data_IF_614839613941
#
_entry.id   IF_614839613941
#
_cell.length_a   1.000
_cell.length_b   1.000
_cell.length_c   1.000
_cell.angle_alpha   90.00
_cell.angle_beta   90.00
_cell.angle_gamma   90.00
#
_symmetry.space_group_name_H-M   'P 1'
#
loop_
_entity.id
_entity.type
_entity.pdbx_description
1 polymer ?
#
# COMPACT_ATOMS: atom_id res chain seq x y z
N UNK A 1 -26.14 10.47 -30.34
CA UNK A 1 -25.80 9.20 -28.55
C UNK A 1 -25.82 7.96 -29.06
N UNK A 2 -24.41 8.08 -28.37
CA UNK A 2 -23.98 6.91 -28.47
C UNK A 2 -24.41 5.49 -27.91
N UNK A 3 -25.31 4.14 -28.21
CA UNK A 3 -25.85 3.17 -27.51
C UNK A 3 -25.19 2.18 -27.46
N UNK A 4 -25.12 1.83 -25.73
CA UNK A 4 -24.27 0.78 -25.43
C UNK A 4 -25.12 -0.42 -24.83
N UNK A 5 -24.62 -1.64 -25.12
CA UNK A 5 -25.31 -3.03 -25.02
C UNK A 5 -25.26 -3.52 -23.93
N UNK A 6 -25.74 -4.60 -22.92
CA UNK A 6 -25.67 -5.23 -22.15
C UNK A 6 -25.73 -4.69 -20.61
N UNK A 7 -25.18 -4.69 -19.61
CA UNK A 7 -25.20 -4.43 -17.87
C UNK A 7 -25.64 -3.12 -17.60
N UNK A 8 -26.66 -2.61 -17.01
CA UNK A 8 -27.27 -1.49 -16.90
C UNK A 8 -25.90 -1.02 -15.11
N UNK A 9 -25.37 0.31 -15.58
CA UNK A 9 -24.22 0.69 -14.39
C UNK A 9 -25.47 1.40 -13.52
N UNK A 10 -25.50 0.87 -12.29
CA UNK A 10 -26.23 1.84 -11.29
C UNK A 10 -25.85 3.12 -11.09
N UNK A 11 -26.61 4.22 -11.12
CA UNK A 11 -26.53 5.63 -11.30
C UNK A 11 -25.77 6.00 -9.73
N UNK A 12 -24.33 6.06 -9.63
CA UNK A 12 -23.74 6.81 -8.85
C UNK A 12 -22.90 8.31 -8.90
N UNK A 13 -22.47 8.37 -7.62
CA UNK A 13 -21.21 9.72 -7.74
C UNK A 13 -20.10 9.11 -6.29
N UNK A 14 -19.04 9.76 -6.86
CA UNK A 14 -17.91 9.53 -6.01
C UNK A 14 -17.25 8.14 -6.60
N UNK A 15 -17.27 7.71 -7.63
CA UNK A 15 -16.99 6.59 -8.49
C UNK A 15 -15.72 6.91 -8.77
N UNK A 16 -14.42 5.74 -9.05
CA UNK A 16 -13.29 5.96 -9.93
C UNK A 16 -13.72 5.20 -11.62
N UNK A 17 -12.95 6.46 -12.38
CA UNK A 17 -12.30 5.39 -13.61
C UNK A 17 -11.42 5.47 -13.64
N UNK A 18 -11.19 4.34 -14.74
CA UNK A 18 -9.48 4.13 -15.44
C UNK A 18 -10.14 3.83 -17.10
N UNK A 19 -9.03 4.07 -17.32
CA UNK A 19 -8.88 3.75 -18.95
C UNK A 19 -7.87 3.30 -19.39
N UNK A 20 -7.58 2.03 -20.26
CA UNK A 20 -6.31 1.80 -20.57
C UNK A 20 -5.94 2.21 -22.24
N UNK A 21 -4.57 1.97 -22.64
CA UNK A 21 -3.34 2.95 -23.29
C UNK A 21 -4.22 3.26 -24.31
N UNK A 22 -5.17 2.31 -24.92
CA UNK A 22 -5.78 2.86 -26.60
C UNK A 22 -6.94 3.16 -26.56
N UNK A 23 -7.71 3.58 -25.24
CA UNK A 23 -8.98 3.88 -24.96
C UNK A 23 -10.20 3.47 -25.37
N UNK A 24 -9.67 1.92 -25.50
CA UNK A 24 -11.27 0.79 -25.56
C UNK A 24 -11.91 0.60 -24.97
N UNK A 25 -11.19 0.35 -23.42
CA UNK A 25 -11.79 -0.42 -22.09
C UNK A 25 -12.06 0.92 -21.36
N UNK A 26 -12.77 1.29 -20.45
CA UNK A 26 -12.99 1.81 -19.97
C UNK A 26 -13.43 1.20 -18.44
N UNK A 27 -12.90 1.14 -17.14
CA UNK A 27 -13.15 0.41 -16.05
C UNK A 27 -13.86 1.59 -15.02
N UNK A 28 -14.88 0.92 -14.25
CA UNK A 28 -16.10 1.80 -13.44
C UNK A 28 -15.58 1.41 -12.37
N UNK A 29 -15.63 1.58 -10.99
CA UNK A 29 -15.50 1.02 -9.80
C UNK A 29 -16.19 2.17 -8.78
N UNK A 30 -16.96 1.39 -7.83
CA UNK A 30 -17.32 2.14 -6.34
C UNK A 30 -18.36 3.02 -6.89
N UNK A 31 -17.79 3.45 -5.50
CA UNK A 31 -18.52 5.08 -5.31
C UNK A 31 -20.17 4.61 -4.66
N UNK A 32 -21.00 5.55 -4.29
CA UNK A 32 -22.41 5.68 -4.19
C UNK A 32 -23.41 5.90 -4.68
N UNK A 33 -24.30 4.83 -4.76
CA UNK A 33 -26.15 5.05 -5.60
C UNK A 33 -27.14 4.50 -5.00
N UNK A 34 -27.71 4.54 -6.08
CA UNK A 34 -28.68 3.19 -5.91
C UNK A 34 -29.30 2.85 -7.15
N UNK A 35 -30.76 1.69 -7.24
CA UNK A 35 -30.77 1.60 -8.85
C UNK A 35 -32.04 2.32 -9.22
N UNK A 36 -32.80 3.67 -8.31
CA UNK A 36 -33.49 4.58 -9.00
C UNK A 36 -33.25 5.82 -9.22
N UNK A 37 -31.76 6.16 -8.76
CA UNK A 37 -30.93 7.35 -9.06
C UNK A 37 -30.97 8.35 -8.20
N UNK A 38 -32.48 8.07 -7.71
CA UNK A 38 -32.75 9.32 -6.69
C UNK A 38 -32.03 9.10 -5.29
N UNK A 39 -31.52 10.45 -4.88
CA UNK A 39 -30.86 10.51 -3.78
C UNK A 39 -31.82 10.57 -2.29
N UNK A 40 -32.94 10.70 -2.45
CA UNK A 40 -34.02 10.78 -1.10
C UNK A 40 -34.21 9.44 -1.34
N UNK A 41 -34.08 8.52 -1.82
CA UNK A 41 -34.12 7.16 -1.54
C UNK A 41 -33.34 6.50 -0.93
N UNK A 42 -32.45 7.09 -0.67
CA UNK A 42 -31.18 6.35 0.11
C UNK A 42 -29.91 6.07 -0.77
N UNK A 43 -29.13 5.48 0.09
CA UNK A 43 -27.68 5.41 -1.00
C UNK A 43 -26.94 4.17 -0.29
N UNK A 44 -26.66 3.65 -1.62
CA UNK A 44 -25.32 2.24 -0.52
C UNK A 44 -24.05 2.80 -1.04
N UNK A 45 -22.95 2.16 -0.20
CA UNK A 45 -21.86 2.03 -0.75
C UNK A 45 -21.91 0.77 -2.08
N UNK A 46 -21.32 1.07 -3.15
CA UNK A 46 -21.07 0.19 -4.61
C UNK A 46 -19.55 -0.79 -4.65
N UNK A 47 -19.55 -1.71 -4.50
CA UNK A 47 -18.37 -2.64 -4.54
C UNK A 47 -18.59 -3.23 -5.62
N UNK A 48 -18.54 -2.88 -6.90
CA UNK A 48 -18.69 -3.40 -8.45
C UNK A 48 -17.73 -2.60 -9.07
N UNK A 49 -17.68 -3.83 -10.38
CA UNK A 49 -16.41 -3.03 -11.46
C UNK A 49 -17.12 -3.34 -12.35
N UNK A 50 -17.18 -2.05 -13.52
CA UNK A 50 -17.79 -2.24 -14.71
C UNK A 50 -16.83 -2.31 -15.68
N UNK A 51 -17.26 -3.04 -16.92
CA UNK A 51 -15.94 -2.70 -17.99
C UNK A 51 -17.24 -2.29 -19.24
N UNK A 52 -16.59 -1.06 -19.71
CA UNK A 52 -16.84 -0.32 -20.94
C UNK A 52 -16.22 -0.70 -22.33
N UNK A 53 -16.26 -1.49 -23.26
CA UNK A 53 -15.97 -1.63 -23.95
C UNK A 53 -16.65 -0.69 -25.60
N UNK A 54 -15.49 -0.02 -25.73
CA UNK A 54 -15.94 1.29 -27.06
C UNK A 54 -16.15 0.69 -28.04
N UNK A 55 -15.26 -0.21 -28.71
CA UNK A 55 -15.52 -0.58 -30.03
C UNK A 55 -16.16 -1.79 -30.19
N UNK A 56 -17.06 -2.45 -28.78
CA UNK A 56 -17.85 -3.36 -28.77
C UNK A 56 -19.34 -2.45 -28.58
N UNK A 57 -19.08 -1.37 -28.14
CA UNK A 57 -20.78 -0.58 -27.83
C UNK A 57 -20.91 -1.43 -26.59
N UNK A 58 -20.18 -1.95 -25.59
CA UNK A 58 -20.46 -2.99 -24.55
C UNK A 58 -20.45 -2.86 -23.19
N UNK A 59 -21.32 -2.82 -22.05
CA UNK A 59 -21.29 -2.71 -20.71
C UNK A 59 -21.29 -4.04 -19.94
N UNK A 60 -20.46 -4.34 -19.18
CA UNK A 60 -20.41 -5.67 -18.63
C UNK A 60 -20.28 -5.47 -17.26
N UNK A 61 -20.95 -5.98 -15.96
CA UNK A 61 -19.86 -5.94 -14.16
C UNK A 61 -19.25 -7.43 -14.79
N UNK A 62 -17.97 -6.45 -14.33
CA UNK A 62 -17.24 -7.85 -13.84
C UNK A 62 -17.24 -8.73 -13.12
N UNK A 63 -17.68 -8.31 -11.78
CA UNK A 63 -18.11 -8.25 -10.50
C UNK A 63 -19.03 -7.21 -9.92
N UNK A 64 -19.33 -7.81 -8.49
CA UNK A 64 -19.76 -7.16 -7.11
C UNK A 64 -19.86 -8.14 -5.91
N UNK A 65 -19.17 -7.25 -5.23
CA UNK A 65 -18.81 -7.85 -3.83
C UNK A 65 -19.37 -7.82 -2.34
N UNK A 66 -19.86 -8.34 -1.51
CA UNK A 66 -20.05 -7.72 -0.65
C UNK A 66 -18.75 -7.29 0.11
N UNK A 67 -19.27 -5.72 0.79
CA UNK A 67 -18.11 -5.36 1.28
C UNK A 67 -18.51 -4.43 2.60
N UNK A 68 -18.19 -4.83 3.85
CA UNK A 68 -18.07 -3.05 4.95
C UNK A 68 -17.27 -2.58 5.03
N UNK A 69 -17.10 -2.05 3.82
CA UNK A 69 -15.81 -0.70 3.81
C UNK A 69 -16.81 -0.24 3.61
N UNK A 70 -16.92 1.45 4.31
CA UNK A 70 -18.06 2.49 3.71
C UNK A 70 -16.29 3.19 3.08
N UNK A 71 -16.22 3.39 2.09
CA UNK A 71 -15.40 4.06 1.47
C UNK A 71 -15.46 4.69 -0.01
N UNK A 72 -15.10 5.32 -0.81
CA UNK A 72 -15.75 5.64 -1.75
C UNK A 72 -14.19 6.16 -2.28
N UNK A 73 -14.34 6.31 -4.01
CA UNK A 73 -13.08 6.89 -4.65
C UNK A 73 -12.65 7.98 -4.92
N UNK A 74 -11.60 8.59 -4.54
CA UNK A 74 -11.23 10.25 -4.63
C UNK A 74 -11.35 10.78 -5.84
N UNK A 75 -11.45 10.46 -6.81
CA UNK A 75 -11.48 10.64 -8.93
C UNK A 75 -10.79 9.47 -9.24
N UNK A 76 -9.61 9.71 -10.02
CA UNK A 76 -9.26 9.28 -11.35
C UNK A 76 -8.75 7.84 -10.32
N UNK A 77 -8.37 6.31 -11.42
CA UNK A 77 -7.62 5.18 -10.84
C UNK A 77 -6.67 5.03 -11.66
N UNK A 78 -5.65 3.91 -11.62
CA UNK A 78 -4.73 3.69 -12.95
C UNK A 78 -4.92 2.41 -13.03
N UNK A 79 -5.20 2.63 -14.51
CA UNK A 79 -4.79 0.80 -14.65
C UNK A 79 -3.73 0.41 -14.94
N UNK A 80 -3.09 -0.71 -14.46
CA UNK A 80 -2.14 -1.17 -14.56
C UNK A 80 -2.13 -1.50 -16.72
N UNK A 81 -0.84 -1.31 -17.37
CA UNK A 81 -0.41 -2.13 -18.64
C UNK A 81 -1.15 -3.48 -18.98
N UNK A 82 -1.26 -4.10 -18.42
CA UNK A 82 -1.38 -5.63 -18.72
C UNK A 82 -3.03 -5.80 -18.01
N UNK A 83 -3.67 -4.65 -17.61
CA UNK A 83 -5.25 -4.92 -16.98
C UNK A 83 -5.36 -5.75 -15.87
N UNK A 84 -4.53 -5.97 -15.19
CA UNK A 84 -4.39 -7.04 -14.21
C UNK A 84 -5.20 -6.16 -12.89
N UNK A 85 -4.74 -5.22 -12.66
CA UNK A 85 -4.32 -4.48 -11.64
C UNK A 85 -5.44 -2.90 -11.76
N UNK A 86 -6.02 -2.47 -10.51
CA UNK A 86 -6.38 -1.05 -10.88
C UNK A 86 -5.80 -0.69 -9.09
N UNK A 87 -4.85 0.54 -9.59
CA UNK A 87 -4.80 1.93 -8.09
C UNK A 87 -5.85 2.69 -8.29
N UNK A 88 -6.45 2.74 -7.19
CA UNK A 88 -7.10 4.04 -6.27
C UNK A 88 -6.93 4.19 -5.10
N UNK A 89 -6.69 5.97 -5.32
CA UNK A 89 -7.19 6.34 -3.46
C UNK A 89 -8.58 5.95 -3.30
N UNK A 90 -9.15 5.83 -2.11
CA UNK A 90 -10.17 5.38 -1.76
C UNK A 90 -10.20 6.31 0.03
N UNK A 91 -10.96 6.84 0.11
CA UNK A 91 -11.52 7.62 1.77
C UNK A 91 -12.19 7.31 2.10
N UNK A 92 -12.72 7.38 3.69
CA UNK A 92 -14.15 7.40 4.17
C UNK A 92 -15.06 8.53 4.00
N UNK A 93 -15.81 9.16 3.50
CA UNK A 93 -16.46 10.55 3.13
C UNK A 93 -17.15 10.98 3.98
N UNK A 94 -17.50 10.02 5.06
CA UNK A 94 -18.33 10.83 6.25
C UNK A 94 -17.93 11.11 7.46
N UNK A 95 -15.98 11.51 7.09
CA UNK A 95 -15.47 11.92 7.57
C UNK A 95 -14.88 13.21 7.63
N UNK A 96 -14.89 14.25 8.03
CA UNK A 96 -13.97 15.77 7.83
C UNK A 96 -12.74 15.69 7.75
N UNK A 97 -12.34 15.41 9.03
CA UNK A 97 -10.85 14.79 9.33
C UNK A 97 -10.57 13.56 8.82
N UNK A 98 -10.42 13.49 7.56
CA UNK A 98 -9.97 11.76 6.99
C UNK A 98 -8.89 11.48 6.08
N UNK A 99 -8.97 10.60 5.68
CA UNK A 99 -7.73 10.00 5.25
C UNK A 99 -7.47 9.51 3.90
N UNK A 100 -6.58 9.42 3.32
CA UNK A 100 -6.60 8.84 1.45
C UNK A 100 -5.97 7.34 2.11
N UNK A 101 -6.66 6.45 1.47
CA UNK A 101 -5.74 5.27 1.08
C UNK A 101 -5.56 5.09 -0.10
N UNK A 102 -4.24 4.44 -0.30
CA UNK A 102 -3.87 3.52 -1.89
C UNK A 102 -4.42 2.33 -1.55
N UNK A 103 -5.17 1.80 -2.47
CA UNK A 103 -5.85 0.48 -3.05
C UNK A 103 -5.07 -0.08 -4.35
N UNK A 104 -4.68 -1.14 -4.10
CA UNK A 104 -4.52 -2.50 -5.53
C UNK A 104 -5.47 -3.00 -5.59
N UNK A 105 -6.52 -2.64 -6.91
CA UNK A 105 -7.83 -4.02 -6.91
C UNK A 105 -7.53 -4.97 -8.12
N UNK A 106 -7.70 -6.21 -7.57
CA UNK A 106 -7.23 -7.07 -8.67
C UNK A 106 -8.85 -6.90 -9.95
N UNK A 107 -8.48 -6.95 -11.08
CA UNK A 107 -9.58 -6.71 -12.21
C UNK A 107 -10.47 -8.04 -12.29
N UNK A 108 -10.15 -9.08 -12.19
CA UNK A 108 -10.24 -10.30 -12.12
C UNK A 108 -11.49 -11.08 -11.05
N UNK A 109 -11.38 -10.36 -9.76
CA UNK A 109 -11.51 -10.84 -8.71
C UNK A 109 -12.34 -9.87 -7.34
N UNK A 110 -11.90 -8.47 -7.48
CA UNK A 110 -11.97 -7.31 -6.86
C UNK A 110 -11.66 -7.86 -5.07
N UNK A 111 -10.21 -8.21 -5.38
CA UNK A 111 -9.71 -8.69 -4.25
C UNK A 111 -8.81 -7.13 -3.83
N UNK A 112 -9.26 -6.33 -2.99
CA UNK A 112 -8.26 -5.08 -2.72
C UNK A 112 -7.12 -5.27 -1.38
N UNK A 113 -6.01 -5.00 -1.93
CA UNK A 113 -4.89 -4.59 -0.66
C UNK A 113 -4.74 -3.25 -0.55
N UNK A 114 -4.99 -2.67 0.77
CA UNK A 114 -4.10 -1.73 1.58
C UNK A 114 -2.46 -1.53 1.00
N UNK A 115 -2.20 -0.11 0.43
CA UNK A 115 -0.84 0.08 -0.15
C UNK A 115 -0.05 1.10 0.80
N UNK A 116 1.03 1.22 1.27
CA UNK A 116 1.70 2.12 2.11
C UNK A 116 1.36 2.95 3.40
N UNK A 117 1.40 3.89 3.72
CA UNK A 117 0.71 4.34 4.83
C UNK A 117 -0.80 4.92 4.03
N UNK A 118 -1.92 5.85 5.12
CA UNK A 118 -2.53 6.64 4.55
C UNK A 118 -2.07 8.28 4.58
N UNK A 119 -2.62 8.72 4.00
CA UNK A 119 -2.45 10.43 3.67
C UNK A 119 -3.28 11.30 4.17
N UNK A 120 -2.88 11.90 5.69
CA UNK A 120 -4.00 12.68 6.73
C UNK A 120 -4.78 13.38 5.37
N UNK A 121 -5.98 13.80 5.50
CA UNK A 121 -6.83 14.67 4.47
C UNK A 121 -7.77 15.53 4.86
N UNK A 122 -8.15 16.86 5.01
CA UNK A 122 -9.45 17.57 5.33
C UNK A 122 -10.49 17.21 4.19
N UNK A 123 -11.35 17.08 3.97
CA UNK A 123 -12.66 16.81 3.45
C UNK A 123 -13.61 17.78 4.00
N UNK A 124 -13.61 18.81 3.00
CA UNK A 124 -15.22 20.01 3.15
C UNK A 124 -16.49 18.98 2.08
N UNK A 125 -17.61 19.52 2.69
CA UNK A 125 -18.87 19.33 2.22
C UNK A 125 -18.62 18.01 1.29
N UNK A 126 -18.02 17.20 1.75
CA UNK A 126 -18.59 15.45 1.42
C UNK A 126 -17.25 15.05 0.11
N UNK A 127 -16.69 16.31 -0.58
CA UNK A 127 -15.88 16.53 -1.65
C UNK A 127 -14.73 16.41 -1.33
N UNK A 128 -13.44 15.29 -1.77
CA UNK A 128 -12.48 15.37 -1.75
C UNK A 128 -11.63 15.86 -2.73
N UNK A 129 -10.78 17.13 -2.85
CA UNK A 129 -9.94 17.41 -3.93
C UNK A 129 -8.81 16.74 -4.20
N UNK A 130 -8.44 15.72 -4.58
CA UNK A 130 -7.55 14.12 -4.28
C UNK A 130 -7.17 13.67 -5.95
N UNK A 131 -6.27 13.71 -6.29
CA UNK A 131 -6.15 13.18 -7.65
C UNK A 131 -4.69 12.38 -7.58
N UNK A 132 -4.91 11.14 -8.42
CA UNK A 132 -3.74 10.43 -8.33
C UNK A 132 -3.42 10.30 -9.52
N UNK A 133 -1.74 10.25 -10.08
CA UNK A 133 -1.05 10.93 -11.29
C UNK A 133 -0.25 9.46 -11.31
N UNK A 134 0.30 8.83 -12.28
CA UNK A 134 1.75 8.05 -12.27
C UNK A 134 2.45 8.57 -13.60
N UNK A 135 3.64 8.79 -13.29
CA UNK A 135 4.83 8.93 -14.62
C UNK A 135 5.41 7.69 -14.56
N UNK A 136 5.57 7.81 -15.96
CA UNK A 136 5.97 6.45 -16.63
C UNK A 136 7.14 6.70 -16.87
N UNK A 137 8.16 7.67 -16.93
CA UNK A 137 9.18 7.92 -16.98
C UNK A 137 10.24 7.77 -15.62
N UNK A 138 9.66 8.33 -14.34
CA UNK A 138 10.37 7.85 -13.02
C UNK A 138 9.48 7.04 -12.44
N UNK A 139 8.44 6.42 -12.84
CA UNK A 139 7.54 5.32 -12.30
C UNK A 139 7.53 5.41 -10.95
N UNK A 140 7.33 6.44 -10.58
CA UNK A 140 6.39 6.66 -9.29
C UNK A 140 4.97 7.41 -9.83
N UNK A 141 4.11 7.01 -8.60
CA UNK A 141 2.76 7.96 -8.74
C UNK A 141 2.66 8.89 -7.54
N UNK A 142 1.97 9.88 -7.74
CA UNK A 142 1.71 11.50 -7.13
C UNK A 142 0.32 11.56 -6.57
N UNK A 143 0.06 11.75 -5.63
CA UNK A 143 -0.90 12.72 -4.75
C UNK A 143 -1.15 13.24 -4.43
N UNK A 144 -2.16 14.27 -5.45
CA UNK A 144 -2.31 15.66 -4.94
C UNK A 144 -3.49 16.35 -4.10
N UNK A 145 -3.87 16.50 -2.92
CA UNK A 145 -4.72 17.12 -2.22
C UNK A 145 -4.74 18.77 -2.35
N UNK A 146 -5.76 18.91 -2.49
CA UNK A 146 -6.25 20.40 -2.22
C UNK A 146 -7.30 21.16 -0.87
N UNK A 147 -6.37 21.77 0.34
CA UNK A 147 -7.41 22.08 1.10
C UNK A 147 -7.63 23.47 1.49
N UNK A 148 -8.56 23.83 2.01
CA UNK A 148 -8.36 25.24 2.45
C UNK A 148 -8.23 25.10 4.09
N UNK A 149 -7.44 25.92 4.71
CA UNK A 149 -6.68 26.20 5.83
C UNK A 149 -7.69 27.29 6.39
N UNK A 150 -7.38 27.54 8.13
CA UNK A 150 -8.38 27.65 8.77
C UNK A 150 -8.99 29.40 8.20
N UNK A 151 -7.95 29.73 7.94
CA UNK A 151 -7.72 31.60 7.25
C UNK A 151 -8.75 31.27 6.09
N UNK A 152 -9.09 30.34 5.34
CA UNK A 152 -9.62 30.21 3.74
C UNK A 152 -8.85 29.88 2.53
N UNK A 153 -7.14 29.92 2.98
CA UNK A 153 -6.32 29.85 1.90
C UNK A 153 -6.16 28.51 1.19
N UNK A 154 -6.07 28.42 0.04
CA UNK A 154 -5.87 27.09 -0.52
C UNK A 154 -4.69 26.88 -0.32
N UNK A 155 -4.81 25.18 0.36
CA UNK A 155 -2.99 24.72 0.34
C UNK A 155 -3.24 23.66 -0.35
N UNK A 156 -2.37 23.22 -1.33
CA UNK A 156 -2.20 22.50 -1.85
C UNK A 156 -0.79 21.33 -1.82
N UNK A 157 -0.84 19.93 -1.61
CA UNK A 157 0.05 19.09 -1.23
C UNK A 157 0.43 18.14 -2.47
N UNK A 158 1.47 17.69 -2.27
CA UNK A 158 2.14 16.81 -3.47
C UNK A 158 2.96 15.70 -2.83
N UNK A 159 2.68 14.42 -2.48
CA UNK A 159 2.71 13.29 -2.02
C UNK A 159 2.91 12.52 -2.92
N UNK A 160 4.53 11.84 -2.70
CA UNK A 160 5.25 11.31 -3.66
C UNK A 160 5.14 9.46 -3.32
N UNK A 161 4.91 8.29 -3.83
CA UNK A 161 4.56 7.16 -3.74
C UNK A 161 5.40 6.55 -4.39
N UNK A 162 6.42 5.72 -3.97
CA UNK A 162 7.10 4.59 -4.74
C UNK A 162 6.20 3.59 -5.10
N UNK A 163 6.93 3.34 -6.95
CA UNK A 163 6.33 2.19 -7.33
C UNK A 163 7.25 1.28 -7.40
N UNK A 164 6.91 -0.17 -7.66
CA UNK A 164 5.38 -0.32 -7.09
C UNK A 164 5.10 -0.07 -5.78
N UNK A 165 4.24 0.25 -5.86
CA UNK A 165 3.23 0.44 -4.20
C UNK A 165 3.56 -0.73 -3.44
N UNK A 166 4.43 -1.20 -2.14
CA UNK A 166 4.10 -2.04 -1.49
C UNK A 166 2.97 -1.97 -0.50
N UNK A 167 2.41 -3.38 -0.32
CA UNK A 167 1.26 -3.75 0.85
C UNK A 167 2.19 -2.92 2.33
N UNK A 168 0.79 -2.88 2.85
CA UNK A 168 0.96 -2.70 4.44
C UNK A 168 1.53 -4.15 5.59
N UNK A 169 1.17 -5.45 4.62
CA UNK A 169 1.97 -6.54 5.26
C UNK A 169 3.20 -6.57 4.94
N UNK A 170 3.38 -6.36 3.61
CA UNK A 170 5.10 -6.15 3.15
C UNK A 170 5.93 -5.04 3.95
N UNK A 171 5.31 -3.73 4.13
CA UNK A 171 6.31 -3.03 5.06
C UNK A 171 6.45 -3.84 6.20
N UNK A 172 5.11 -3.98 7.04
CA UNK A 172 5.46 -4.56 8.31
C UNK A 172 6.40 -5.95 7.98
N UNK A 173 6.94 -6.65 7.08
CA UNK A 173 7.16 -7.84 6.97
C UNK A 173 8.89 -7.17 6.79
N UNK A 174 9.29 -6.38 6.15
CA UNK A 174 10.75 -5.79 5.94
C UNK A 174 11.11 -5.52 7.40
N UNK A 175 10.20 -4.50 8.44
CA UNK A 175 10.13 -3.79 9.24
C UNK A 175 10.59 -5.40 10.36
N UNK A 176 9.95 -6.32 10.00
CA UNK A 176 10.37 -7.48 11.67
C UNK A 176 11.90 -7.89 10.82
N UNK A 177 11.87 -8.32 9.70
CA UNK A 177 13.38 -8.29 9.34
C UNK A 177 14.45 -7.87 9.62
N UNK A 178 14.42 -7.26 9.54
CA UNK A 178 15.38 -5.95 9.67
C UNK A 178 15.97 -6.21 11.30
N UNK A 179 14.78 -6.21 12.26
CA UNK A 179 15.35 -6.25 13.60
C UNK A 179 15.60 -7.81 14.30
N UNK A 180 15.86 -8.84 13.76
CA UNK A 180 15.62 -9.68 13.39
C UNK A 180 17.26 -10.27 12.86
N UNK A 181 17.87 -9.79 11.75
CA UNK A 181 19.07 -10.25 11.21
C UNK A 181 19.89 -9.09 12.08
N UNK A 182 19.54 -8.03 12.97
CA UNK A 182 20.25 -6.81 14.05
C UNK A 182 20.49 -7.70 15.28
N UNK A 183 19.58 -8.81 15.77
CA UNK A 183 19.60 -9.24 17.34
C UNK A 183 20.69 -10.42 16.70
N UNK A 184 20.72 -11.07 15.55
CA UNK A 184 21.60 -12.15 14.91
C UNK A 184 22.52 -11.73 14.93
N UNK A 185 23.07 -11.03 14.24
CA UNK A 185 24.68 -10.02 14.34
C UNK A 185 24.88 -9.69 15.46
N UNK A 186 24.26 -9.18 16.96
CA UNK A 186 24.89 -9.51 18.24
C UNK A 186 24.49 -10.16 18.77
N UNK A 187 24.47 -11.54 18.75
CA UNK A 187 23.61 -12.51 19.22
C UNK A 187 25.58 -13.01 18.92
N UNK A 188 25.89 -13.30 17.62
CA UNK A 188 27.20 -13.67 16.67
C UNK A 188 28.70 -12.47 17.02
N UNK A 189 28.51 -11.38 17.27
CA UNK A 189 29.34 -10.51 17.99
C UNK A 189 29.83 -11.15 20.01
N UNK A 190 28.66 -11.44 20.33
CA UNK A 190 28.60 -12.02 21.66
C UNK A 190 29.55 -13.47 21.60
N UNK A 191 28.97 -13.82 20.66
CA UNK A 191 29.74 -15.59 21.14
C UNK A 191 31.05 -15.35 20.51
N UNK A 192 31.53 -14.60 19.18
CA UNK A 192 32.70 -14.19 18.85
C UNK A 192 33.89 -13.54 20.24
N UNK A 193 33.05 -12.88 21.46
CA UNK A 193 34.16 -12.63 22.10
C UNK A 193 34.13 -12.96 23.22
N UNK A 194 33.19 -14.18 23.66
CA UNK A 194 32.72 -15.34 24.28
C UNK A 194 34.40 -16.09 24.38
N UNK A 195 34.68 -16.82 22.82
CA UNK A 195 35.30 -17.48 22.32
C UNK A 195 36.79 -17.06 22.33
N UNK A 196 36.71 -16.01 22.31
CA UNK A 196 38.29 -15.03 22.00
C UNK A 196 38.78 -15.20 23.69
N UNK A 197 37.57 -14.85 24.60
CA UNK A 197 38.28 -14.22 25.95
C UNK A 197 38.67 -15.95 26.37
N UNK A 198 37.75 -17.15 26.11
CA UNK A 198 38.03 -18.31 26.51
C UNK A 198 39.20 -18.95 26.12
N UNK A 199 39.69 -18.51 24.85
CA UNK A 199 40.63 -18.80 23.99
C UNK A 199 42.35 -17.84 25.18
N UNK A 200 42.07 -17.13 25.08
CA UNK A 200 43.18 -16.26 26.24
C UNK A 200 43.45 -16.72 27.48
N UNK A 201 42.16 -16.71 28.01
CA UNK A 201 42.27 -17.77 28.85
C UNK A 201 43.07 -19.53 29.70
N UNK A 202 42.37 -19.75 28.36
CA UNK A 202 43.25 -21.38 27.91
C UNK A 202 44.52 -21.31 27.49
N UNK A 203 44.89 -20.58 27.06
CA UNK A 203 46.27 -19.66 26.60
C UNK A 203 47.39 -19.88 27.76
N UNK A 204 47.07 -18.75 28.84
CA UNK A 204 46.89 -18.49 29.73
C UNK A 204 47.22 -19.44 30.96
N UNK A 205 46.15 -20.32 31.43
CA UNK A 205 46.23 -21.32 32.39
C UNK A 205 47.45 -22.23 31.57
N UNK A 206 47.29 -22.67 30.00
CA UNK A 206 48.54 -24.17 29.87
C UNK A 206 50.00 -23.19 29.80
N UNK A 207 50.35 -21.92 29.69
CA UNK A 207 51.36 -21.36 30.24
C UNK A 207 51.86 -20.96 31.33
N UNK A 208 50.78 -21.20 32.59
CA UNK A 208 51.08 -21.17 33.94
C UNK A 208 51.20 -22.73 34.31
N UNK A 209 51.01 -23.37 33.80
CA UNK A 209 51.18 -24.92 34.32
C UNK A 209 52.73 -25.40 33.85
N UNK A 210 53.30 -24.73 32.54
CA UNK A 210 54.59 -24.62 32.87
C UNK A 210 55.52 -23.97 33.29
N UNK A 211 55.47 -23.26 33.66
CA UNK A 211 55.67 -22.11 35.10
C UNK A 211 56.52 -22.90 36.29
N UNK A 212 55.44 -24.08 36.56
CA UNK A 212 55.59 -24.76 37.76
C UNK A 212 56.36 -25.92 37.34
N UNK A 213 56.98 -26.69 36.47
CA UNK A 213 57.68 -27.78 36.37
C UNK A 213 59.31 -27.51 36.61
N UNK A 214 59.58 -26.90 37.11
CA UNK A 214 61.17 -26.71 37.54
C UNK A 214 61.58 -27.81 37.75
N UNK A 215 62.26 -28.72 37.36
CA UNK A 215 63.52 -30.22 37.19
C UNK A 215 64.18 -30.11 38.37
N UNK A 216 63.76 -31.04 39.44
CA UNK A 216 64.50 -31.35 40.83
C UNK A 216 66.38 -31.77 40.02
N UNK A 217 67.29 -30.41 40.66
CA UNK A 217 68.74 -31.59 40.40
C UNK A 217 68.78 -32.52 41.11
N UNK A 218 68.94 -33.22 40.99
CA UNK A 218 69.59 -34.90 41.61
C UNK A 218 70.77 -34.09 42.19
N UNK A 219 71.73 -33.77 42.99
CA UNK A 219 73.01 -33.72 43.32
C UNK A 219 73.12 -35.21 43.83
N UNK A 220 74.47 -35.51 43.13
CA UNK A 220 75.51 -37.21 43.51
C UNK A 220 76.44 -36.64 43.82
N UNK A 221 77.08 -36.49 44.85
CA UNK A 221 79.09 -36.82 44.75
C UNK A 221 79.64 -36.83 43.77
#
# INVERSE_FOLDING_TARGET
TLSYSGDRIIPRYFSGMAVNKNREHIYVFGGMGNESGEQSVGRNYLHDLYLLDRKQQSVRRLWQNASDHRLVVARDMILTPDEKYIYALCYPEYLSDTYLQLYRLTVDDGTMKALGDSIPMRSEEIMTNANLYYNSLTHEYYCTTTEFDKKGHTVIRTYVLSAPPVSLDEIRSYGSRSSLEIRWLWIMAGIGVLLLVGGVLFVRRKRGKQRNAVPESSSVL
#
